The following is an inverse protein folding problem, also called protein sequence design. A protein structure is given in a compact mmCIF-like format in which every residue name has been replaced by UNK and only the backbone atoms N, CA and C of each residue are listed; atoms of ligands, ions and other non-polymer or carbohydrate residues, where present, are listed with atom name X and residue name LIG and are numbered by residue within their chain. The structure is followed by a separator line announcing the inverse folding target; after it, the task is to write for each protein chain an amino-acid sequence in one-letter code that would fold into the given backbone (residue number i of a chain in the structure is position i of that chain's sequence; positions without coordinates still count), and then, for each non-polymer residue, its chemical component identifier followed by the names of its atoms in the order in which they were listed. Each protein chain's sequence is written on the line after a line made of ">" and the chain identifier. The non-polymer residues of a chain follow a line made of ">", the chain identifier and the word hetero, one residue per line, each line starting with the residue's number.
data_IF_751327385638
#
_entry.id   IF_751327385638
#
_cell.length_a   1.000
_cell.length_b   1.000
_cell.length_c   1.000
_cell.angle_alpha   90.00
_cell.angle_beta   90.00
_cell.angle_gamma   90.00
#
_symmetry.space_group_name_H-M   'P 1'
#
loop_
_entity.id
_entity.type
_entity.pdbx_description
1 polymer ?
#
# COMPACT_ATOMS: atom_id res chain seq x y z
N UNK A 1 -13.84 -6.63 18.00
CA UNK A 1 -12.78 -6.23 16.79
C UNK A 1 -12.71 -7.99 16.82
N UNK A 2 -13.31 -9.49 17.31
CA UNK A 2 -13.73 -10.39 17.09
C UNK A 2 -14.67 -10.88 15.67
N UNK A 3 -15.97 -9.72 15.93
CA UNK A 3 -16.63 -9.83 14.79
C UNK A 3 -15.92 -9.82 13.36
N UNK A 4 -15.16 -8.43 13.15
CA UNK A 4 -14.52 -7.71 12.34
C UNK A 4 -13.79 -8.81 11.51
N UNK A 5 -12.98 -9.66 12.48
CA UNK A 5 -12.14 -10.79 11.93
C UNK A 5 -13.17 -12.04 11.51
N UNK A 6 -13.97 -12.23 12.17
CA UNK A 6 -15.05 -12.89 11.51
C UNK A 6 -16.14 -12.74 10.45
N UNK A 7 -15.99 -11.61 9.90
CA UNK A 7 -16.61 -10.67 9.04
C UNK A 7 -15.80 -10.71 7.81
N UNK A 8 -14.92 -10.69 7.68
CA UNK A 8 -13.67 -10.99 6.93
C UNK A 8 -13.04 -11.96 6.32
N UNK A 9 -13.27 -12.40 4.93
CA UNK A 9 -12.64 -13.37 4.07
C UNK A 9 -10.82 -13.53 4.38
N UNK A 10 -10.55 -12.38 4.30
CA UNK A 10 -8.98 -12.05 4.44
C UNK A 10 -9.14 -10.34 5.07
N UNK A 11 -8.04 -10.10 5.71
CA UNK A 11 -7.99 -8.80 6.06
C UNK A 11 -6.49 -8.49 5.60
N UNK A 12 -5.74 -7.19 4.64
CA UNK A 12 -4.42 -6.86 3.88
C UNK A 12 -4.29 -6.01 5.08
N UNK A 13 -3.18 -5.73 5.24
CA UNK A 13 -2.12 -4.90 5.71
C UNK A 13 -1.05 -4.08 4.88
N UNK A 14 -0.99 -2.63 4.99
CA UNK A 14 -0.86 -2.05 4.03
C UNK A 14 0.91 -2.36 4.20
N UNK A 15 1.31 -1.88 5.64
CA UNK A 15 2.62 -2.23 6.21
C UNK A 15 3.64 -3.16 5.66
N UNK A 16 2.74 -4.58 5.33
CA UNK A 16 3.21 -5.84 4.44
C UNK A 16 2.09 -6.25 3.51
N UNK A 17 2.18 -4.96 2.67
CA UNK A 17 1.03 -4.97 1.66
C UNK A 17 1.89 -6.41 0.63
N UNK A 18 3.19 -6.39 0.77
CA UNK A 18 3.27 -7.73 -0.35
C UNK A 18 3.51 -9.44 0.30
N UNK A 19 3.09 -9.25 0.75
CA UNK A 19 3.09 -10.15 2.09
C UNK A 19 1.34 -10.80 2.53
N UNK A 20 0.64 -9.41 2.34
CA UNK A 20 -0.94 -9.35 1.99
C UNK A 20 -1.45 -9.81 0.71
N UNK A 21 -0.82 -9.47 -0.31
CA UNK A 21 -0.79 -9.64 -1.59
C UNK A 21 -0.44 -10.77 -2.33
N UNK A 22 0.24 -11.62 -1.52
CA UNK A 22 0.91 -13.09 -2.00
C UNK A 22 -0.45 -14.10 -1.37
N UNK A 23 -0.49 -13.69 0.18
CA UNK A 23 -1.73 -14.57 1.10
C UNK A 23 -3.01 -14.68 0.13
N UNK A 24 -2.91 -13.23 -0.32
CA UNK A 24 -4.34 -12.91 -1.23
C UNK A 24 -4.86 -13.92 -2.33
N UNK A 25 -3.67 -13.65 -3.01
CA UNK A 25 -2.98 -14.36 -4.55
C UNK A 25 -3.43 -16.14 -4.50
N UNK A 26 -2.65 -17.02 -3.07
CA UNK A 26 -2.60 -17.95 -3.09
C UNK A 26 -4.42 -18.28 -2.39
N UNK A 27 -4.70 -17.84 -1.75
CA UNK A 27 -6.43 -18.14 -1.29
C UNK A 27 -7.39 -17.91 -2.48
N UNK A 28 -7.07 -16.94 -3.36
CA UNK A 28 -8.31 -16.96 -4.37
C UNK A 28 -7.72 -17.40 -5.68
N UNK A 29 -6.20 -18.49 -5.70
CA UNK A 29 -6.01 -18.65 -6.80
C UNK A 29 -5.52 -17.92 -8.18
N UNK A 30 -5.11 -16.85 -7.62
CA UNK A 30 -4.52 -15.75 -8.91
C UNK A 30 -2.96 -15.81 -9.28
N UNK A 31 -2.92 -15.26 -10.59
CA UNK A 31 -1.56 -14.95 -11.14
C UNK A 31 -0.80 -13.86 -10.39
N UNK A 32 0.60 -14.22 -10.49
CA UNK A 32 1.60 -13.49 -9.61
C UNK A 32 1.15 -11.77 -10.68
N UNK A 33 1.07 -12.18 -12.09
CA UNK A 33 0.47 -10.51 -12.78
C UNK A 33 -0.74 -10.13 -12.35
N UNK A 34 -1.90 -10.58 -11.32
CA UNK A 34 -3.04 -9.97 -10.51
C UNK A 34 -2.64 -9.24 -9.34
N UNK A 35 -2.04 -10.04 -9.13
CA UNK A 35 -1.31 -8.58 -7.93
C UNK A 35 0.13 -8.05 -7.87
N UNK A 36 0.23 -7.53 -9.40
CA UNK A 36 1.71 -6.89 -9.60
C UNK A 36 0.54 -5.28 -9.49
N UNK A 37 1.77 -4.00 -8.91
CA UNK A 37 1.26 -2.97 -8.67
C UNK A 37 2.47 -1.99 -8.74
N UNK A 38 2.47 -1.15 -9.34
CA UNK A 38 3.33 -0.06 -9.67
C UNK A 38 3.33 1.19 -8.34
N UNK A 39 4.18 2.50 -7.98
CA UNK A 39 3.65 3.14 -7.01
C UNK A 39 3.42 4.23 -8.31
N UNK A 40 2.01 4.92 -8.14
CA UNK A 40 1.54 6.01 -9.17
C UNK A 40 1.61 7.32 -8.44
N UNK A 41 2.10 7.20 -7.29
CA UNK A 41 2.63 8.84 -6.21
C UNK A 41 3.22 8.67 -5.07
N UNK A 42 4.15 9.53 -4.94
CA UNK A 42 5.09 9.61 -3.96
C UNK A 42 5.29 11.51 -3.61
N UNK A 43 5.63 11.42 -1.97
CA UNK A 43 5.70 12.54 -1.90
C UNK A 43 6.97 13.51 -2.78
N UNK A 44 6.69 14.97 -2.73
CA UNK A 44 7.54 15.50 -3.95
C UNK A 44 7.16 15.27 -5.21
N UNK A 45 6.65 14.71 -5.56
CA UNK A 45 5.50 14.91 -7.10
C UNK A 45 4.46 16.03 -7.01
N UNK A 46 4.02 15.94 -8.19
CA UNK A 46 2.90 16.42 -8.17
C UNK A 46 1.55 15.61 -8.56
N UNK A 47 0.41 15.81 -8.51
CA UNK A 47 -0.95 14.76 -8.88
C UNK A 47 -2.02 15.78 -9.18
N UNK A 48 -2.86 15.07 -9.90
CA UNK A 48 -3.91 16.13 -10.17
C UNK A 48 -5.28 16.65 -8.92
N UNK A 49 -5.37 17.88 -9.23
CA UNK A 49 -5.83 18.55 -8.60
C UNK A 49 -7.23 18.97 -8.54
N UNK A 50 -8.22 19.64 -7.92
CA UNK A 50 -9.10 20.06 -8.82
C UNK A 50 -9.39 21.03 -10.04
N UNK A 51 -9.90 20.93 -10.73
CA UNK A 51 -10.16 22.07 -12.03
C UNK A 51 -9.49 23.22 -12.03
N UNK A 52 -9.38 24.16 -11.35
CA UNK A 52 -8.95 25.34 -10.55
C UNK A 52 -7.60 25.07 -10.62
N UNK A 53 -7.01 24.12 -9.86
CA UNK A 53 -5.82 23.82 -9.72
C UNK A 53 -5.35 22.33 -10.32
N UNK A 54 -5.03 21.99 -11.40
CA UNK A 54 -5.30 20.54 -11.89
C UNK A 54 -3.66 19.68 -11.13
N UNK A 55 -2.90 20.77 -11.08
CA UNK A 55 -1.56 19.58 -10.75
C UNK A 55 -1.59 20.14 -9.10
N UNK A 56 -1.34 19.58 -7.85
CA UNK A 56 -0.81 19.73 -6.54
C UNK A 56 -0.01 19.03 -6.17
N UNK A 57 1.20 19.77 -5.60
CA UNK A 57 2.60 19.54 -5.09
C UNK A 57 2.11 18.20 -4.15
N UNK A 58 2.80 17.31 -4.02
CA UNK A 58 2.54 16.49 -2.58
C UNK A 58 3.96 16.62 -1.68
N UNK A 59 3.47 17.37 -1.02
CA UNK A 59 4.40 17.54 0.02
C UNK A 59 4.83 15.92 1.24
N UNK A 60 6.44 16.08 1.40
CA UNK A 60 6.00 14.73 2.55
C UNK A 60 5.72 15.09 3.82
N UNK A 61 4.80 13.90 4.31
CA UNK A 61 4.47 13.71 5.23
C UNK A 61 5.39 14.06 6.39
N UNK A 62 4.92 15.19 7.35
CA UNK A 62 5.46 15.75 8.25
C UNK A 62 4.94 15.98 9.68
N UNK A 63 5.77 15.14 10.75
CA UNK A 63 5.05 15.65 12.47
C UNK A 63 5.39 17.03 12.84
N UNK A 64 4.78 17.59 13.70
CA UNK A 64 5.09 18.72 14.07
C UNK A 64 5.20 18.39 15.58
N UNK A 65 6.21 19.24 16.47
CA UNK A 65 6.31 18.49 17.83
C UNK A 65 5.34 18.26 18.56
N UNK A 66 4.15 19.67 18.11
CA UNK A 66 2.92 19.35 18.70
C UNK A 66 1.96 18.55 18.57
N UNK A 67 1.97 17.72 17.35
CA UNK A 67 1.21 16.54 16.64
C UNK A 67 1.69 15.17 17.48
N UNK A 68 3.65 15.43 17.65
CA UNK A 68 4.25 14.08 18.22
C UNK A 68 3.88 14.09 19.40
N UNK A 69 3.53 15.56 20.69
CA UNK A 69 3.16 15.39 22.17
C UNK A 69 1.84 15.02 22.00
N UNK A 70 1.19 15.05 21.07
CA UNK A 70 -0.67 14.72 21.35
C UNK A 70 -0.43 13.48 21.24
N UNK A 71 0.31 12.55 19.68
CA UNK A 71 -0.38 11.66 19.52
C UNK A 71 0.63 10.65 20.90
N UNK A 72 1.45 10.66 21.57
CA UNK A 72 1.94 10.41 22.62
C UNK A 72 1.24 10.55 23.69
N UNK A 73 -0.02 11.38 23.79
CA UNK A 73 -0.72 11.79 25.03
C UNK A 73 -1.48 10.29 25.50
N UNK A 74 -2.09 10.25 26.32
CA UNK A 74 -3.18 9.44 27.14
C UNK A 74 -4.23 9.65 26.43
N UNK A 75 -5.04 10.24 26.02
CA UNK A 75 -5.83 11.00 25.18
C UNK A 75 -6.07 10.23 24.18
N UNK A 76 -4.64 10.29 22.92
CA UNK A 76 -4.92 10.17 21.84
C UNK A 76 -4.48 8.50 22.07
N UNK A 77 -3.97 8.05 22.57
CA UNK A 77 -3.19 6.37 22.75
C UNK A 77 -4.86 5.73 23.42
N UNK A 78 -5.36 6.18 23.79
CA UNK A 78 -6.97 5.64 24.41
C UNK A 78 -8.00 5.39 23.26
N UNK A 79 -8.06 6.50 22.50
CA UNK A 79 -8.77 6.89 21.27
C UNK A 79 -8.59 5.75 19.91
N UNK A 80 -7.30 5.65 19.88
CA UNK A 80 -6.67 4.43 19.11
C UNK A 80 -7.02 3.30 19.86
N UNK A 81 -7.04 2.98 20.88
CA UNK A 81 -6.45 1.31 20.87
C UNK A 81 -7.27 0.76 20.78
N UNK A 82 -8.86 0.90 20.14
CA UNK A 82 -9.53 -0.42 19.72
C UNK A 82 -8.83 -0.46 18.16
N UNK A 83 -8.40 0.36 17.55
CA UNK A 83 -7.59 0.31 15.94
C UNK A 83 -6.03 -0.69 16.15
N UNK A 84 -5.49 -0.20 17.02
CA UNK A 84 -4.15 -0.80 17.46
C UNK A 84 -4.80 -2.49 18.01
N UNK A 85 -5.49 -2.31 18.57
CA UNK A 85 -5.98 -3.82 19.17
C UNK A 85 -6.24 -4.36 17.87
N UNK A 86 -7.64 -3.96 16.71
CA UNK A 86 -7.80 -4.63 15.39
C UNK A 86 -6.27 -4.94 14.47
N UNK A 87 -5.01 -4.07 14.54
CA UNK A 87 -4.07 -4.31 13.93
C UNK A 87 -3.38 -5.35 14.32
N UNK A 88 -3.10 -5.28 15.01
CA UNK A 88 -2.28 -6.63 15.85
C UNK A 88 -3.06 -7.53 15.68
N UNK A 89 -4.07 -7.65 16.02
CA UNK A 89 -5.10 -9.01 15.44
C UNK A 89 -5.17 -9.42 14.04
N UNK A 90 -5.01 -8.36 13.02
CA UNK A 90 -4.72 -8.94 11.91
C UNK A 90 -3.40 -9.28 11.77
N UNK A 91 -2.76 -8.77 12.36
CA UNK A 91 -1.35 -8.95 12.22
C UNK A 91 -0.98 -10.52 12.43
N UNK A 92 -1.12 -10.81 13.55
CA UNK A 92 -1.53 -12.08 13.95
C UNK A 92 -2.03 -13.55 13.17
N UNK A 93 -3.15 -12.24 12.48
CA UNK A 93 -4.19 -13.61 11.38
C UNK A 93 -3.06 -13.74 10.24
N UNK A 94 -2.86 -12.65 9.74
CA UNK A 94 -2.00 -12.63 8.53
C UNK A 94 -0.73 -13.90 8.96
N UNK A 95 0.15 -13.82 9.39
CA UNK A 95 1.34 -15.08 10.14
C UNK A 95 0.45 -15.99 10.40
N UNK A 96 -0.61 -16.64 10.91
CA UNK A 96 -1.27 -17.53 11.09
C UNK A 96 -1.78 -18.69 9.63
N UNK A 97 -1.96 -17.47 8.63
CA UNK A 97 -2.57 -17.35 6.78
C UNK A 97 -1.09 -18.04 6.35
N UNK A 98 -0.17 -17.43 6.50
CA UNK A 98 1.36 -17.89 6.35
C UNK A 98 1.74 -18.93 6.61
N UNK A 99 1.53 -19.15 7.78
CA UNK A 99 1.83 -20.90 8.22
C UNK A 99 1.23 -21.90 7.86
N UNK A 100 -0.50 -21.63 7.59
CA UNK A 100 -1.02 -22.86 7.27
C UNK A 100 -1.32 -22.78 5.36
N UNK A 101 -0.98 -21.66 5.19
CA UNK A 101 -0.58 -22.25 3.69
C UNK A 101 1.21 -22.37 3.31
N UNK A 102 2.09 -22.77 4.36
CA UNK A 102 3.31 -23.26 4.27
C UNK A 102 4.21 -22.25 3.71
N UNK A 103 5.41 -22.42 5.06
CA UNK A 103 6.00 -21.16 4.89
C UNK A 103 6.77 -20.78 3.70
N UNK A 104 7.17 -22.38 2.68
CA UNK A 104 8.17 -22.13 1.59
C UNK A 104 7.66 -22.22 0.39
N UNK A 105 6.24 -22.70 -0.03
CA UNK A 105 4.92 -22.13 -0.99
C UNK A 105 5.11 -20.84 -0.98
N UNK A 106 4.81 -19.99 0.13
CA UNK A 106 4.52 -18.49 0.59
C UNK A 106 5.92 -17.86 -0.12
N UNK A 107 6.72 -18.24 0.49
CA UNK A 107 8.33 -17.87 0.28
C UNK A 107 8.25 -17.84 -0.69
N UNK A 108 8.55 -18.93 -1.60
CA UNK A 108 8.82 -18.77 -3.36
C UNK A 108 7.82 -17.67 -4.50
N UNK A 109 6.15 -17.74 -3.68
CA UNK A 109 5.54 -16.66 -4.07
C UNK A 109 5.63 -15.42 -3.85
N UNK A 110 6.32 -14.93 -2.70
CA UNK A 110 6.78 -13.74 -2.43
C UNK A 110 7.75 -13.20 -3.60
N UNK A 111 8.81 -14.18 -3.51
CA UNK A 111 10.34 -13.89 -4.04
C UNK A 111 9.87 -13.54 -5.63
N UNK A 112 8.78 -14.31 -6.65
CA UNK A 112 8.31 -14.22 -7.67
C UNK A 112 7.64 -12.99 -7.87
N UNK A 113 6.74 -12.58 -6.59
CA UNK A 113 5.91 -10.73 -6.61
C UNK A 113 7.57 -9.89 -6.33
N UNK A 114 8.69 -9.94 -6.08
CA UNK A 114 9.65 -9.27 -5.85
C UNK A 114 10.01 -9.05 -7.12
N UNK A 115 10.66 -10.17 -8.06
CA UNK A 115 10.92 -9.99 -9.06
C UNK A 115 10.09 -9.35 -10.05
N UNK A 116 9.09 -9.82 -9.80
CA UNK A 116 7.61 -8.97 -10.90
C UNK A 116 8.11 -7.68 -11.01
N UNK A 117 8.20 -7.11 -9.75
CA UNK A 117 7.99 -5.74 -9.10
C UNK A 117 9.20 -5.57 -9.72
N UNK A 118 10.48 -5.65 -9.73
CA UNK A 118 11.31 -5.38 -9.98
C UNK A 118 11.10 -5.08 -11.50
N UNK A 119 10.79 -5.55 -12.23
CA UNK A 119 10.97 -6.25 -14.13
C UNK A 119 10.02 -4.73 -13.87
N UNK A 120 8.74 -4.81 -13.40
CA UNK A 120 7.73 -3.36 -13.84
C UNK A 120 8.41 -2.10 -13.46
N UNK A 121 8.56 -2.24 -12.35
CA UNK A 121 9.61 -1.12 -11.92
C UNK A 121 10.51 -0.53 -13.18
N UNK A 122 11.75 -1.30 -13.40
CA UNK A 122 12.40 -1.14 -14.59
C UNK A 122 11.70 -1.12 -15.73
N UNK A 123 10.59 -1.18 -16.34
CA UNK A 123 10.43 -1.35 -17.60
C UNK A 123 9.20 0.24 -17.42
N UNK A 124 8.76 0.49 -15.96
CA UNK A 124 7.66 1.58 -16.02
C UNK A 124 8.48 2.92 -15.71
N UNK A 125 9.56 2.77 -15.38
CA UNK A 125 10.77 3.72 -14.92
C UNK A 125 10.22 5.09 -16.53
N UNK A 126 9.94 6.39 -15.61
CA UNK A 126 9.60 7.38 -16.54
C UNK A 126 8.16 7.12 -17.78
N UNK A 127 7.72 5.94 -17.44
CA UNK A 127 6.39 5.76 -18.48
C UNK A 127 5.07 6.05 -17.51
N UNK A 128 5.21 6.25 -16.04
CA UNK A 128 4.02 6.13 -15.38
C UNK A 128 3.87 7.75 -15.62
N UNK A 129 2.80 8.19 -16.34
CA UNK A 129 2.18 9.56 -16.66
C UNK A 129 1.56 9.76 -15.92
N UNK A 130 1.69 10.70 -14.94
CA UNK A 130 1.09 11.19 -13.81
C UNK A 130 0.59 12.77 -14.76
N UNK A 131 -0.56 13.08 -15.23
CA UNK A 131 -1.39 14.61 -15.46
C UNK A 131 -0.60 16.01 -15.56
N UNK A 132 0.78 15.67 -14.73
CA UNK A 132 1.56 16.60 -14.36
C UNK A 132 2.82 16.27 -14.04
N UNK A 133 3.63 17.27 -14.57
CA UNK A 133 4.86 17.02 -14.81
C UNK A 133 5.97 17.50 -13.17
N UNK A 134 7.29 17.72 -13.49
CA UNK A 134 8.11 17.85 -12.27
C UNK A 134 7.67 19.54 -11.87
N UNK A 135 7.55 20.24 -12.25
CA UNK A 135 7.29 21.85 -12.59
C UNK A 135 5.76 22.04 -12.39
N UNK A 136 5.07 20.93 -12.17
CA UNK A 136 3.63 20.98 -11.75
C UNK A 136 2.64 22.10 -12.94
N UNK A 137 2.64 21.49 -14.24
CA UNK A 137 2.21 21.61 -15.36
C UNK A 137 1.45 20.59 -16.11
N UNK A 138 0.34 20.78 -15.80
CA UNK A 138 -0.94 20.06 -16.58
C UNK A 138 0.02 19.60 -17.95
N UNK A 139 -0.06 18.60 -18.30
CA UNK A 139 0.58 17.71 -19.56
C UNK A 139 -0.53 16.47 -20.17
N UNK A 140 -0.65 16.13 -21.45
CA UNK A 140 -2.00 16.00 -22.07
C UNK A 140 -2.05 14.31 -21.36
N UNK A 141 -2.59 13.61 -21.74
CA UNK A 141 -2.76 12.45 -21.12
C UNK A 141 -2.27 11.21 -22.44
N UNK A 142 -0.83 11.12 -22.15
CA UNK A 142 -0.29 9.73 -23.42
C UNK A 142 -0.69 8.48 -22.92
N UNK A 143 -1.35 8.08 -23.06
CA UNK A 143 -1.72 6.32 -22.83
C UNK A 143 -0.40 5.43 -23.23
N UNK A 144 0.35 5.52 -22.31
CA UNK A 144 1.85 4.77 -22.13
C UNK A 144 1.12 3.05 -21.32
N UNK A 145 1.03 2.30 -21.58
CA UNK A 145 0.23 1.38 -20.98
C UNK A 145 1.61 0.76 -20.48
N UNK A 146 1.84 1.33 -19.09
CA UNK A 146 2.31 0.17 -18.15
C UNK A 146 1.58 -0.27 -17.21
#
# INVERSE_FOLDING_TARGET
>A
VQDILDDYNFIAITERMDESLVVMKMLLNLTTKDILYTRARSSGGWSNGPPERPCVYIPPSFLTPGMKRYFASPEWQQTIRGDMLLYEAANASLDRTIQALGQDEFQRHLNALREGLKLAQEHCKGRVVTQCNEGGESIPFVNNTC
#
